data_IF_020531802263
#
_entry.id   IF_020531802263
#
_cell.length_a   1.000
_cell.length_b   1.000
_cell.length_c   1.000
_cell.angle_alpha   90.00
_cell.angle_beta   90.00
_cell.angle_gamma   90.00
#
_symmetry.space_group_name_H-M   'P 1'
#
loop_
_entity.id
_entity.type
_entity.pdbx_description
1 polymer ?
#
# COMPACT_ATOMS: atom_id res chain seq x y z
N UNK A 1 11.04 9.12 7.47
CA UNK A 1 10.69 8.72 5.84
C UNK A 1 11.79 7.61 5.85
N UNK A 2 12.06 6.14 5.41
CA UNK A 2 12.95 5.82 4.97
C UNK A 2 12.51 6.12 3.19
N UNK A 3 13.46 6.83 2.90
CA UNK A 3 13.70 7.57 1.14
C UNK A 3 13.56 5.73 0.38
N UNK A 4 13.82 4.81 0.89
CA UNK A 4 14.71 3.76 0.40
C UNK A 4 13.78 2.11 -0.04
N UNK A 5 11.99 2.63 1.35
CA UNK A 5 11.27 1.42 1.08
C UNK A 5 11.01 0.88 -1.00
N UNK A 6 11.21 -0.42 -1.11
CA UNK A 6 10.67 -0.46 -2.47
C UNK A 6 9.32 -0.49 -2.85
N UNK A 7 8.85 -0.21 -3.98
CA UNK A 7 8.24 -0.40 -4.56
C UNK A 7 7.38 -1.66 -4.72
N UNK A 8 6.52 -2.43 -3.96
CA UNK A 8 6.20 -3.67 -4.34
C UNK A 8 5.12 -3.93 -5.37
N UNK A 9 5.29 -4.63 -6.79
CA UNK A 9 4.50 -4.76 -7.73
C UNK A 9 3.84 -5.45 -7.17
N UNK A 10 2.34 -5.24 -7.21
CA UNK A 10 1.29 -5.99 -6.78
C UNK A 10 0.29 -6.55 -7.60
N UNK A 11 -0.70 -7.64 -7.95
CA UNK A 11 -1.96 -7.50 -8.49
C UNK A 11 -3.11 -6.92 -7.86
N UNK A 12 -4.23 -7.26 -8.91
CA UNK A 12 -5.50 -6.61 -8.58
C UNK A 12 -5.85 -7.32 -7.68
N UNK A 13 -5.68 -8.55 -7.21
CA UNK A 13 -6.50 -9.29 -6.01
C UNK A 13 -5.58 -8.78 -4.94
N UNK A 14 -4.70 -8.72 -4.45
CA UNK A 14 -3.86 -7.86 -3.55
C UNK A 14 -4.31 -6.74 -3.32
N UNK A 15 -4.41 -5.82 -4.63
CA UNK A 15 -4.88 -4.34 -4.47
C UNK A 15 -6.03 -4.23 -3.22
N UNK A 16 -7.44 -5.66 -4.07
CA UNK A 16 -8.50 -5.81 -2.92
C UNK A 16 -8.07 -5.68 -1.22
N UNK A 17 -7.09 -6.46 -1.26
CA UNK A 17 -6.78 -6.24 0.25
C UNK A 17 -5.85 -4.90 0.98
N UNK A 18 -5.68 -4.37 0.06
CA UNK A 18 -5.46 -3.05 0.92
C UNK A 18 -5.96 -1.91 0.74
N UNK A 19 -7.56 -2.13 0.29
CA UNK A 19 -8.44 -1.41 0.17
C UNK A 19 -9.16 -1.27 1.39
N UNK A 20 -8.59 -1.70 2.51
CA UNK A 20 -9.10 -1.55 3.82
C UNK A 20 -8.44 -1.18 4.62
N UNK A 21 -8.93 0.28 5.47
CA UNK A 21 -8.56 1.15 6.43
C UNK A 21 -7.33 0.34 7.35
N UNK A 22 -7.88 -1.06 8.27
CA UNK A 22 -7.43 -1.34 9.39
C UNK A 22 -6.54 -2.46 8.73
N UNK A 23 -6.43 -2.55 7.41
CA UNK A 23 -5.44 -3.55 6.47
C UNK A 23 -4.16 -2.47 6.47
N UNK A 24 -4.22 -1.58 5.84
CA UNK A 24 -3.82 -0.19 5.48
C UNK A 24 -2.51 0.08 6.60
N UNK A 25 -3.72 0.04 8.06
CA UNK A 25 -2.77 0.24 9.01
C UNK A 25 -1.81 -0.38 9.84
N UNK A 26 -2.24 -1.93 9.61
CA UNK A 26 -1.76 -2.91 9.90
C UNK A 26 -0.34 -2.71 9.21
N UNK A 27 -0.31 -2.64 7.95
CA UNK A 27 1.08 -2.73 7.26
C UNK A 27 2.17 -1.79 7.71
N UNK A 28 1.41 -0.12 8.10
CA UNK A 28 1.99 0.80 8.38
C UNK A 28 2.53 0.48 9.69
N UNK A 29 2.26 -0.16 10.70
CA UNK A 29 3.06 -0.40 11.97
C UNK A 29 3.97 -1.33 11.74
N UNK A 30 3.58 -2.40 11.34
CA UNK A 30 4.49 -3.89 11.21
C UNK A 30 5.54 -3.68 9.86
N UNK A 31 5.49 -2.61 9.23
CA UNK A 31 6.66 -1.60 8.60
C UNK A 31 7.71 -1.21 9.42
N UNK A 32 7.39 -0.53 10.25
CA UNK A 32 8.21 0.09 11.26
C UNK A 32 9.44 -1.03 12.02
N UNK A 33 8.58 -2.28 12.24
CA UNK A 33 8.94 -2.80 13.04
C UNK A 33 7.95 -4.26 13.23
N UNK A 34 9.07 -5.24 13.31
CA UNK A 34 8.22 -6.54 13.32
C UNK A 34 7.25 -6.93 14.45
N UNK A 35 6.06 -6.88 14.87
CA UNK A 35 4.98 -7.17 15.67
C UNK A 35 4.39 -8.50 15.98
N UNK A 36 3.94 -8.81 17.14
CA UNK A 36 2.72 -9.72 17.05
C UNK A 36 1.56 -9.07 16.58
N UNK A 37 0.37 -10.11 16.32
CA UNK A 37 -0.85 -9.73 16.46
C UNK A 37 -1.48 -8.67 17.89
N UNK A 38 -1.11 -9.62 18.57
CA UNK A 38 -1.33 -8.40 20.23
C UNK A 38 -1.16 -7.16 20.24
N UNK A 39 0.61 -7.06 19.86
CA UNK A 39 1.18 -6.05 19.45
C UNK A 39 0.20 -4.76 18.83
N UNK A 40 0.44 -5.35 17.38
CA UNK A 40 -0.41 -4.64 16.76
C UNK A 40 -2.10 -3.83 17.10
N UNK A 41 -2.73 -5.05 17.79
CA UNK A 41 -4.02 -4.63 18.42
C UNK A 41 -3.79 -3.82 19.44
N UNK A 42 -3.49 -3.31 20.23
CA UNK A 42 -2.53 -2.50 21.18
C UNK A 42 -2.17 -1.20 20.39
N UNK A 43 -1.56 -1.02 19.62
CA UNK A 43 -0.92 -0.01 19.19
C UNK A 43 -2.40 1.13 18.01
N UNK A 44 -2.87 -0.18 17.67
CA UNK A 44 -4.12 0.33 16.91
C UNK A 44 -5.92 0.79 17.66
N UNK A 45 -5.59 0.24 18.94
CA UNK A 45 -6.80 0.42 19.30
C UNK A 45 -7.57 -1.19 19.39
N UNK A 46 -7.35 -1.91 18.80
CA UNK A 46 -8.04 -2.81 18.22
C UNK A 46 -8.07 -4.25 19.00
N UNK A 47 -9.38 -5.31 18.45
CA UNK A 47 -9.10 -6.80 18.90
C UNK A 47 -7.96 -7.06 18.74
N UNK A 48 -7.38 -8.14 19.80
CA UNK A 48 -6.85 -9.01 18.94
C UNK A 48 -6.64 -10.04 17.93
N UNK A 49 -8.20 -10.45 18.07
CA UNK A 49 -8.93 -11.50 17.27
C UNK A 49 -9.09 -11.00 16.00
N UNK A 50 -9.69 -9.90 15.93
CA UNK A 50 -9.68 -8.82 14.72
C UNK A 50 -8.54 -8.09 13.99
N UNK A 51 -7.61 -8.28 14.41
CA UNK A 51 -5.74 -7.97 14.02
C UNK A 51 -5.69 -9.54 13.53
N UNK A 52 -5.84 -10.41 14.22
CA UNK A 52 -5.28 -11.58 13.54
C UNK A 52 -6.38 -12.38 12.32
N UNK A 53 -7.18 -12.10 11.95
CA UNK A 53 -8.09 -11.93 10.96
C UNK A 53 -7.54 -11.09 9.79
N UNK A 54 -7.07 -10.37 9.89
CA UNK A 54 -6.37 -9.37 8.60
C UNK A 54 -5.06 -9.65 8.73
N UNK A 55 -4.33 -9.82 9.66
CA UNK A 55 -3.09 -10.72 9.09
C UNK A 55 -2.97 -11.78 8.65
N UNK A 56 -3.94 -12.62 8.71
CA UNK A 56 -3.48 -13.74 8.34
C UNK A 56 -4.43 -14.01 7.07
N UNK A 57 -4.75 -12.43 6.43
CA UNK A 57 -5.51 -12.42 4.94
C UNK A 57 -4.73 -11.82 4.60
N UNK A 58 -3.84 -10.75 4.84
CA UNK A 58 -2.53 -10.18 4.54
C UNK A 58 -1.19 -11.09 4.27
N UNK A 59 -0.93 -12.14 4.97
CA UNK A 59 0.01 -13.21 5.11
C UNK A 59 -0.29 -14.20 4.08
N UNK A 60 -1.63 -14.25 3.62
CA UNK A 60 -2.13 -15.27 2.27
C UNK A 60 -1.85 -14.42 1.10
N UNK A 61 -2.17 -13.24 1.19
CA UNK A 61 -2.03 -12.17 0.05
C UNK A 61 -0.63 -11.86 0.00
N UNK A 62 0.59 -12.56 0.44
CA UNK A 62 1.53 -12.40 0.43
C UNK A 62 2.28 -10.93 0.94
N UNK A 63 1.82 -9.96 1.36
CA UNK A 63 1.57 -8.37 2.10
C UNK A 63 2.70 -8.41 3.08
N UNK A 64 2.69 -9.55 3.85
CA UNK A 64 3.18 -9.66 5.00
C UNK A 64 3.89 -10.55 5.35
N UNK A 65 4.69 -11.03 6.25
CA UNK A 65 5.88 -12.35 6.19
C UNK A 65 5.52 -12.46 7.66
N UNK A 66 6.28 -13.68 8.47
CA UNK A 66 6.29 -13.77 9.65
C UNK A 66 7.88 -13.98 9.72
N UNK A 67 8.53 -13.17 10.35
CA UNK A 67 10.18 -12.69 10.42
C UNK A 67 10.48 -13.73 11.43
N UNK A 68 9.80 -13.74 12.46
CA UNK A 68 10.13 -14.46 13.91
C UNK A 68 9.26 -15.21 14.12
N UNK A 69 9.24 -16.48 15.07
CA UNK A 69 8.86 -17.05 15.69
C UNK A 69 9.17 -17.49 17.55
N UNK A 70 8.15 -17.01 18.45
CA UNK A 70 9.02 -17.31 20.01
C UNK A 70 7.58 -17.90 20.33
N UNK A 71 8.33 -19.22 21.10
CA UNK A 71 7.84 -19.78 22.52
C UNK A 71 7.50 -19.44 23.95
N UNK A 72 6.62 -18.48 24.42
CA UNK A 72 7.08 -18.29 26.01
C UNK A 72 5.54 -18.83 26.77
N UNK A 73 5.98 -19.78 27.76
CA UNK A 73 4.91 -20.74 28.70
C UNK A 73 3.92 -21.38 27.37
N UNK A 74 4.76 -21.91 26.32
CA UNK A 74 3.93 -22.58 25.76
C UNK A 74 3.09 -22.24 24.60
N UNK A 75 3.03 -20.72 24.74
CA UNK A 75 2.52 -20.09 23.94
C UNK A 75 2.91 -19.85 22.71
N UNK A 76 3.04 -19.95 21.61
CA UNK A 76 3.94 -19.91 20.06
C UNK A 76 2.76 -18.19 19.85
N UNK A 77 4.21 -17.14 19.64
CA UNK A 77 4.11 -15.77 19.76
C UNK A 77 4.65 -15.33 18.08
N UNK A 78 3.69 -15.26 16.92
CA UNK A 78 4.59 -15.30 15.59
C UNK A 78 4.57 -13.34 15.35
N UNK A 79 5.99 -13.17 14.85
CA UNK A 79 6.46 -11.74 14.83
C UNK A 79 5.83 -11.36 13.11
N UNK A 80 5.14 -10.53 12.45
CA UNK A 80 4.47 -10.34 11.45
C UNK A 80 5.17 -8.62 10.87
N UNK A 81 6.17 -8.73 9.68
CA UNK A 81 6.57 -7.64 9.19
C UNK A 81 5.93 -7.59 7.57
N UNK A 82 5.18 -6.09 7.64
CA UNK A 82 4.61 -5.71 5.75
C UNK A 82 6.27 -5.85 5.09
N UNK A 83 5.99 -6.46 3.84
CA UNK A 83 7.10 -6.71 2.93
C UNK A 83 6.80 -4.81 2.10
N UNK A 84 6.20 -4.03 2.00
CA UNK A 84 6.29 -2.83 1.91
C UNK A 84 4.82 -2.23 2.27
N UNK A 85 4.87 -0.49 2.34
CA UNK A 85 3.84 0.16 2.46
C UNK A 85 3.58 0.81 1.21
N UNK A 86 4.53 0.61 0.29
CA UNK A 86 4.21 1.07 -1.04
C UNK A 86 4.14 0.39 -2.21
N UNK A 87 2.88 0.46 -3.09
CA UNK A 87 2.70 -0.67 -4.13
C UNK A 87 2.46 -0.21 -5.35
N UNK A 88 2.35 -0.89 -6.36
CA UNK A 88 1.98 -0.49 -7.68
C UNK A 88 1.38 -1.76 -8.28
N UNK A 89 0.12 -1.71 -8.39
CA UNK A 89 -0.55 -2.77 -9.38
C UNK A 89 -0.33 -2.63 -10.65
N UNK A 90 -0.31 -3.99 -11.34
CA UNK A 90 0.33 -4.12 -12.65
C UNK A 90 -0.30 -5.39 -12.82
N UNK A 91 -1.03 -4.84 -14.06
CA UNK A 91 -2.08 -5.44 -14.64
C UNK A 91 -1.41 -6.89 -15.20
N UNK A 92 -2.22 -7.87 -15.30
CA UNK A 92 -1.81 -9.33 -15.95
C UNK A 92 -1.04 -9.02 -17.10
N UNK A 93 0.40 -9.77 -17.42
CA UNK A 93 1.05 -9.56 -19.23
C UNK A 93 0.00 -10.64 -20.06
N UNK A 94 -0.09 -10.07 -20.87
CA UNK A 94 -1.28 -10.41 -22.19
C UNK A 94 -2.35 -10.23 -22.13
N UNK A 95 -3.02 -9.33 -21.50
CA UNK A 95 -4.21 -8.83 -21.78
C UNK A 95 -3.20 -6.74 -21.95
N UNK A 96 -4.61 -6.61 -23.23
CA UNK A 96 -4.05 -5.02 -24.07
C UNK A 96 -3.60 -4.06 -23.43
N UNK A 97 -2.76 -4.00 -23.13
CA UNK A 97 -1.67 -2.61 -22.52
C UNK A 97 -1.71 -3.02 -20.91
N UNK A 98 -0.25 -2.77 -20.47
CA UNK A 98 -0.50 -3.03 -18.85
C UNK A 98 -0.91 -1.83 -18.30
N UNK A 99 -2.21 -1.45 -17.56
CA UNK A 99 -1.96 -0.31 -16.78
C UNK A 99 -1.65 -0.34 -15.52
N UNK A 100 -1.11 0.85 -15.34
CA UNK A 100 0.30 0.84 -13.95
C UNK A 100 -0.95 1.60 -12.80
N UNK A 101 -1.12 1.27 -11.62
CA UNK A 101 -1.84 1.94 -10.55
C UNK A 101 -1.07 2.29 -9.34
N UNK A 102 -0.86 2.82 -8.74
CA UNK A 102 0.03 3.37 -7.42
C UNK A 102 -1.45 3.33 -6.34
N UNK A 103 -1.12 3.18 -5.64
CA UNK A 103 -2.47 3.09 -3.99
C UNK A 103 -1.17 3.04 -3.06
N UNK A 104 -1.72 4.30 -2.60
CA UNK A 104 -1.45 4.65 -1.12
C UNK A 104 -2.00 5.22 0.09
N UNK A 105 -2.36 4.67 1.44
CA UNK A 105 -3.10 5.19 2.32
C UNK A 105 -2.61 6.14 2.80
N UNK A 106 -2.93 7.08 3.36
CA UNK A 106 -2.38 7.93 4.58
C UNK A 106 -3.80 9.11 4.98
N UNK A 107 -3.25 9.23 6.27
CA UNK A 107 -4.41 10.19 6.90
C UNK A 107 -4.33 11.89 6.73
N UNK A 108 -4.79 12.65 6.08
CA UNK A 108 -4.68 13.81 5.76
C UNK A 108 -5.61 14.59 5.77
N UNK A 109 -5.44 16.00 6.85
CA UNK A 109 -6.66 16.71 6.50
C UNK A 109 -6.74 17.39 4.82
N UNK A 110 -7.75 18.27 4.94
CA UNK A 110 -8.25 19.09 3.54
C UNK A 110 -7.45 19.61 3.38
N UNK A 111 -6.52 20.15 3.94
CA UNK A 111 -5.72 21.33 3.77
C UNK A 111 -4.20 20.45 2.99
N UNK A 112 -4.31 19.67 3.68
CA UNK A 112 -2.93 18.49 3.18
C UNK A 112 -3.50 18.05 2.13
N UNK A 113 -4.50 17.52 1.59
CA UNK A 113 -4.77 16.86 0.74
C UNK A 113 -5.14 18.14 -1.19
N UNK A 114 -5.22 19.33 -0.27
CA UNK A 114 -4.98 20.39 -1.66
C UNK A 114 -3.94 20.52 -1.89
N UNK A 115 -2.79 20.54 -1.04
CA UNK A 115 -1.33 20.87 -1.24
C UNK A 115 -0.85 19.71 -1.78
N UNK A 116 -1.31 18.51 -1.47
CA UNK A 116 -1.01 17.14 -2.45
C UNK A 116 -1.15 16.85 -3.68
N UNK A 117 -2.76 17.33 -3.83
CA UNK A 117 -2.89 17.87 -5.07
C UNK A 117 -2.54 19.12 -6.33
N UNK A 118 -1.91 19.81 -5.32
CA UNK A 118 -1.05 20.57 -6.38
C UNK A 118 0.45 20.57 -6.71
N UNK A 119 0.94 19.69 -5.32
CA UNK A 119 2.26 19.16 -5.85
C UNK A 119 2.23 18.29 -7.41
N UNK A 120 1.21 16.95 -7.12
CA UNK A 120 0.96 15.76 -7.93
C UNK A 120 0.71 16.70 -10.08
N UNK A 121 0.28 17.98 -9.37
CA UNK A 121 -0.57 19.24 -10.61
C UNK A 121 0.90 19.32 -11.18
N UNK A 122 1.82 19.77 -10.74
CA UNK A 122 3.25 20.71 -10.71
C UNK A 122 4.37 18.79 -11.56
N UNK A 123 3.86 17.99 -10.69
CA UNK A 123 4.69 16.61 -11.22
C UNK A 123 4.22 16.39 -12.91
N UNK A 124 2.80 16.54 -13.25
CA UNK A 124 2.32 16.22 -13.96
C UNK A 124 2.62 17.01 -15.63
N UNK A 125 2.50 18.72 -15.16
CA UNK A 125 3.24 19.73 -15.94
C UNK A 125 4.26 19.41 -16.36
N UNK A 126 5.12 19.30 -15.48
CA UNK A 126 6.63 18.59 -16.01
C UNK A 126 7.03 17.75 -16.72
N UNK A 127 6.37 16.09 -16.83
CA UNK A 127 6.16 15.40 -17.57
C UNK A 127 5.56 16.02 -18.91
N UNK A 128 5.24 16.22 -18.73
CA UNK A 128 3.81 16.86 -19.98
C UNK A 128 4.64 17.88 -21.23
N UNK A 129 5.02 18.53 -20.36
CA UNK A 129 6.53 19.78 -21.12
C UNK A 129 7.42 18.52 -21.87
N UNK A 130 8.25 17.57 -20.99
CA UNK A 130 9.27 16.72 -21.53
C UNK A 130 8.60 15.96 -22.37
N UNK A 131 7.26 15.40 -22.39
CA UNK A 131 6.76 14.44 -23.35
C UNK A 131 6.78 15.27 -24.80
N UNK A 132 6.27 16.57 -24.93
CA UNK A 132 5.94 17.34 -25.80
C UNK A 132 7.00 17.39 -26.43
N UNK A 133 8.48 17.64 -25.90
CA UNK A 133 9.85 17.95 -26.49
C UNK A 133 10.43 16.66 -27.22
N UNK A 134 9.75 15.95 -26.85
CA UNK A 134 10.35 14.63 -27.46
C UNK A 134 9.69 14.03 -28.33
N UNK A 135 10.16 13.70 -29.26
CA UNK A 135 9.43 12.72 -30.45
C UNK A 135 9.99 11.50 -30.36
N UNK A 136 9.11 10.69 -30.22
CA UNK A 136 9.75 9.41 -30.25
C UNK A 136 8.19 8.54 -31.03
N UNK A 137 8.76 7.71 -31.59
CA UNK A 137 8.31 7.02 -32.95
C UNK A 137 7.18 5.95 -32.15
N UNK A 138 7.93 5.48 -30.84
CA UNK A 138 6.96 4.63 -30.70
C UNK A 138 6.07 4.41 -29.17
N UNK A 139 6.09 6.34 -28.70
CA UNK A 139 5.45 6.66 -27.49
C UNK A 139 3.85 6.38 -27.78
N UNK A 140 2.79 5.91 -27.26
CA UNK A 140 1.59 5.90 -27.22
C UNK A 140 0.46 6.45 -25.94
N UNK A 141 -0.14 7.33 -26.45
CA UNK A 141 -1.24 8.39 -25.50
C UNK A 141 -1.43 7.48 -24.42
N UNK A 142 -0.97 8.54 -23.23
CA UNK A 142 -1.81 7.36 -21.86
C UNK A 142 -2.15 8.42 -21.15
N UNK A 143 -3.42 8.14 -20.36
CA UNK A 143 -3.97 8.55 -19.26
C UNK A 143 -3.47 8.79 -18.48
N UNK A 144 -3.04 9.74 -17.53
CA UNK A 144 -2.82 9.38 -16.30
C UNK A 144 -4.01 10.48 -14.88
N UNK A 145 -4.43 9.61 -14.27
CA UNK A 145 -5.27 10.50 -13.30
C UNK A 145 -4.62 9.86 -11.87
N UNK A 146 -4.92 11.32 -11.04
CA UNK A 146 -4.95 10.97 -9.45
C UNK A 146 -6.54 11.35 -8.82
N UNK A 147 -6.61 10.48 -8.14
CA UNK A 147 -7.97 10.74 -6.84
C UNK A 147 -6.91 10.81 -5.58
N UNK A 148 -8.00 11.57 -4.54
CA UNK A 148 -7.85 11.53 -2.99
C UNK A 148 -8.94 11.41 -3.26
N UNK A 149 -9.37 10.35 -2.22
CA UNK A 149 -10.68 9.83 -2.20
C UNK A 149 -10.85 9.32 -0.65
N UNK A 150 -11.91 9.55 0.19
CA UNK A 150 -12.31 8.58 1.34
C UNK A 150 -12.16 7.28 1.69
N UNK A 151 -11.44 6.98 2.67
CA UNK A 151 -11.37 4.96 2.04
C UNK A 151 -12.87 5.15 2.85
N UNK A 152 -13.41 4.23 2.36
CA UNK A 152 -14.77 3.32 2.92
C UNK A 152 -14.46 2.60 3.70
N UNK A 153 -15.02 2.33 4.80
CA UNK A 153 -15.02 1.17 5.68
C UNK A 153 -15.53 0.32 4.99
N UNK A 154 -15.12 -0.91 4.74
CA UNK A 154 -16.52 -2.16 4.65
C UNK A 154 -16.56 -2.86 5.50
N UNK A 155 -17.86 -2.50 6.41
CA UNK A 155 -18.39 -3.71 7.67
C UNK A 155 -17.82 -5.07 6.92
#
# INVERSE_FOLDING_TARGET
MPVDEPILPISLEQQKLIASALRTRILHVTSAQALTAKQVARELGETPGNVHYHLQRLLRGGLVEIVETRTRKGIVEKYYRAKSTRFLVVGEAGKARPFRTMTSHMSLTDEESDRMVLELAEVLHRWEQAAARKAVPDALPRRIEFTISPVQEED
#
